data_IF_260371037811
#
_entry.id   IF_260371037811
#
_cell.length_a   1.000
_cell.length_b   1.000
_cell.length_c   1.000
_cell.angle_alpha   90.00
_cell.angle_beta   90.00
_cell.angle_gamma   90.00
#
_symmetry.space_group_name_H-M   'P 1'
#
loop_
_entity.id
_entity.type
_entity.pdbx_description
1 polymer ?
#
# COMPACT_ATOMS: atom_id res chain seq x y z
N UNK A 1 36.54 -7.20 4.41
CA UNK A 1 35.48 -7.57 3.54
C UNK A 1 34.98 -5.66 3.85
N UNK A 2 34.54 -4.93 2.77
CA UNK A 2 34.18 -3.96 2.85
C UNK A 2 32.85 -3.79 2.43
N UNK A 3 31.93 -3.12 3.64
CA UNK A 3 30.81 -3.38 3.78
C UNK A 3 30.80 -1.84 2.40
N UNK A 4 29.94 -2.10 1.45
CA UNK A 4 29.37 -0.76 0.96
C UNK A 4 28.91 0.11 1.39
N UNK A 5 29.46 1.55 1.19
CA UNK A 5 29.25 2.80 1.91
C UNK A 5 27.93 3.02 1.47
N UNK A 6 26.52 2.55 1.88
CA UNK A 6 25.16 2.93 1.74
C UNK A 6 24.99 4.29 2.17
N UNK A 7 25.62 5.22 1.37
CA UNK A 7 25.38 6.58 1.22
C UNK A 7 24.07 7.22 2.59
N UNK A 8 23.37 6.60 3.02
CA UNK A 8 22.56 6.89 4.05
C UNK A 8 23.00 7.07 5.49
N UNK A 9 22.90 8.36 5.43
CA UNK A 9 23.50 8.66 7.12
C UNK A 9 22.54 7.85 8.38
N UNK A 10 23.17 7.16 8.96
CA UNK A 10 22.59 6.24 10.35
C UNK A 10 21.68 7.22 10.87
N UNK A 11 21.83 8.54 11.08
CA UNK A 11 20.93 9.46 11.84
C UNK A 11 19.78 9.61 10.26
N UNK A 12 19.82 9.37 9.21
CA UNK A 12 18.56 9.39 8.56
C UNK A 12 17.80 8.12 8.85
N UNK A 13 18.08 6.94 9.02
CA UNK A 13 17.59 5.94 9.28
C UNK A 13 16.87 6.27 10.62
N UNK A 14 17.94 6.58 11.57
CA UNK A 14 16.73 6.45 12.57
C UNK A 14 15.46 7.72 12.68
N UNK A 15 15.78 8.74 12.57
CA UNK A 15 14.50 9.80 11.98
C UNK A 15 13.45 9.06 10.91
N UNK A 16 14.35 8.18 10.00
CA UNK A 16 12.74 7.40 9.51
C UNK A 16 12.02 6.63 10.34
N UNK A 17 12.83 5.57 10.93
CA UNK A 17 12.29 4.85 11.98
C UNK A 17 11.39 5.27 13.17
N UNK A 18 11.93 6.63 13.65
CA UNK A 18 11.44 7.35 14.61
C UNK A 18 9.63 8.02 14.10
N UNK A 19 9.97 8.38 12.81
CA UNK A 19 8.87 8.59 12.36
C UNK A 19 7.60 7.97 12.04
N UNK A 20 8.11 6.94 10.88
CA UNK A 20 7.25 6.37 9.94
C UNK A 20 6.99 4.70 10.64
N UNK A 21 8.09 4.18 12.07
CA UNK A 21 7.71 2.81 12.00
C UNK A 21 6.32 2.25 12.89
N UNK A 22 6.03 3.33 13.66
CA UNK A 22 5.10 2.81 14.80
C UNK A 22 3.33 2.81 13.58
N UNK A 23 3.49 4.24 12.74
CA UNK A 23 2.13 4.52 11.86
C UNK A 23 2.16 2.93 11.03
N UNK A 24 3.13 2.53 10.43
CA UNK A 24 3.71 1.35 9.69
C UNK A 24 3.16 0.38 10.21
N UNK A 25 3.53 0.23 11.43
CA UNK A 25 2.91 -0.57 12.11
C UNK A 25 1.50 -0.97 12.36
N UNK A 26 1.17 -0.55 12.84
CA UNK A 26 -0.53 0.41 12.77
C UNK A 26 -1.13 -0.57 11.35
N UNK A 27 -0.66 0.29 10.92
CA UNK A 27 -1.22 -0.08 9.36
C UNK A 27 -1.10 -1.33 8.90
N UNK A 28 0.23 -2.14 9.14
CA UNK A 28 -0.06 -3.42 8.88
C UNK A 28 -0.72 -4.42 9.22
N UNK A 29 -0.66 -3.87 10.98
CA UNK A 29 -1.24 -4.95 11.47
C UNK A 29 -3.21 -4.69 11.42
N UNK A 30 -3.58 -3.45 11.03
CA UNK A 30 -4.70 -3.76 10.84
C UNK A 30 -5.36 -4.54 9.27
N UNK A 31 -4.09 -4.65 8.32
CA UNK A 31 -4.35 -5.58 7.31
C UNK A 31 -3.97 -7.03 7.40
N UNK A 32 -2.98 -7.60 8.07
CA UNK A 32 -2.83 -8.90 8.84
C UNK A 32 -3.52 -9.28 9.71
N UNK A 33 -4.21 -8.69 10.98
CA UNK A 33 -4.29 -9.09 11.80
C UNK A 33 -3.81 -9.57 13.06
N UNK A 34 -2.12 -9.67 12.65
CA UNK A 34 -1.24 -10.63 13.05
C UNK A 34 -0.25 -9.53 13.40
N UNK A 35 0.09 -9.53 14.81
CA UNK A 35 1.33 -8.41 15.33
C UNK A 35 2.72 -8.74 15.15
N UNK A 36 3.22 -10.21 14.69
CA UNK A 36 4.72 -10.42 14.17
C UNK A 36 4.30 -10.10 13.16
N UNK A 37 3.63 -10.99 12.03
CA UNK A 37 3.61 -9.90 10.52
C UNK A 37 3.74 -8.69 10.43
N UNK A 38 3.20 -8.09 11.34
CA UNK A 38 3.37 -6.22 11.25
C UNK A 38 4.46 -5.74 11.29
N UNK A 39 4.84 -6.55 12.63
CA UNK A 39 6.41 -6.30 13.03
C UNK A 39 7.89 -6.82 11.55
N UNK A 40 7.43 -7.99 10.78
CA UNK A 40 8.62 -8.18 9.96
C UNK A 40 8.08 -7.04 8.48
N UNK A 41 6.83 -6.70 8.22
CA UNK A 41 6.70 -6.08 7.40
C UNK A 41 6.99 -4.60 7.24
N UNK A 42 7.00 -3.94 8.37
CA UNK A 42 7.88 -2.71 9.16
C UNK A 42 9.53 -2.90 8.92
N UNK A 43 9.60 -3.88 9.86
CA UNK A 43 11.33 -4.08 9.76
C UNK A 43 11.90 -4.26 7.68
N UNK A 44 11.33 -5.46 7.42
CA UNK A 44 11.64 -5.18 5.70
C UNK A 44 11.04 -3.60 4.77
N UNK A 45 10.17 -3.34 5.40
CA UNK A 45 9.80 -1.83 4.30
C UNK A 45 11.07 -0.80 4.81
N UNK A 46 11.64 -0.71 6.35
CA UNK A 46 12.57 0.04 6.41
C UNK A 46 13.82 -0.33 5.78
N UNK A 47 14.18 -1.20 6.19
CA UNK A 47 15.37 -2.31 5.08
C UNK A 47 15.05 -1.92 3.72
N UNK A 48 14.33 -2.04 2.99
CA UNK A 48 14.00 -1.80 1.13
C UNK A 48 14.39 0.10 1.70
N UNK A 49 13.66 0.79 1.71
CA UNK A 49 14.32 2.32 2.04
C UNK A 49 15.32 2.40 2.32
N UNK A 50 16.02 1.83 3.27
CA UNK A 50 17.92 1.55 3.08
C UNK A 50 18.20 1.45 2.20
N UNK A 51 18.04 0.23 1.20
CA UNK A 51 18.36 -0.22 0.40
C UNK A 51 18.15 0.75 -1.05
N UNK A 52 17.53 1.58 -1.29
CA UNK A 52 16.77 2.90 -2.14
C UNK A 52 17.10 3.94 -1.85
N UNK A 53 18.08 4.63 -1.30
CA UNK A 53 18.38 5.61 -0.75
C UNK A 53 17.72 7.26 -1.71
N UNK A 54 17.78 7.25 -3.15
CA UNK A 54 16.61 7.76 -3.74
C UNK A 54 15.29 8.17 -3.72
N UNK A 55 15.10 6.97 -2.87
CA UNK A 55 13.46 7.60 -1.61
C UNK A 55 13.33 8.49 -0.50
N UNK A 56 14.92 8.28 0.08
CA UNK A 56 15.02 9.15 0.93
C UNK A 56 15.26 11.14 0.40
N UNK A 57 16.07 10.97 -0.59
CA UNK A 57 17.32 12.09 -1.23
C UNK A 57 15.89 13.21 -2.00
N UNK A 58 14.93 12.82 -2.42
CA UNK A 58 13.78 12.99 -3.92
C UNK A 58 13.48 14.12 -3.49
N UNK A 59 13.65 14.59 -1.97
CA UNK A 59 12.63 16.24 -1.47
C UNK A 59 11.03 15.63 -1.78
N UNK A 60 11.10 14.89 -1.86
CA UNK A 60 9.63 14.44 -1.14
C UNK A 60 9.63 13.29 -0.11
N UNK A 61 8.22 13.65 0.68
CA UNK A 61 8.03 12.30 1.82
C UNK A 61 8.02 11.14 1.33
N UNK A 62 9.23 10.80 2.14
CA UNK A 62 9.24 8.86 2.03
C UNK A 62 8.22 8.69 2.12
N UNK A 63 7.17 8.76 3.08
CA UNK A 63 5.38 8.11 3.51
C UNK A 63 4.89 7.40 2.42
N UNK A 64 4.70 7.93 1.05
CA UNK A 64 3.72 7.63 0.33
C UNK A 64 4.51 6.05 -0.16
N UNK A 65 6.01 6.15 -0.35
CA UNK A 65 6.62 4.79 -0.48
C UNK A 65 6.45 3.99 0.15
N UNK A 66 6.84 3.97 1.20
CA UNK A 66 7.42 3.08 2.27
C UNK A 66 5.37 2.32 2.83
N UNK A 67 4.60 3.12 2.50
CA UNK A 67 3.21 2.64 2.79
C UNK A 67 2.60 1.53 1.49
N UNK A 68 3.39 2.16 0.47
CA UNK A 68 2.74 1.12 -0.80
C UNK A 68 3.71 0.26 -0.60
N UNK A 69 4.88 0.19 -0.28
CA UNK A 69 5.76 -1.39 0.01
C UNK A 69 5.58 -2.19 0.81
N UNK A 70 4.99 -1.56 2.44
CA UNK A 70 4.66 -2.22 3.30
C UNK A 70 3.12 -2.67 3.00
N UNK A 71 1.87 -2.36 2.08
CA UNK A 71 0.67 -3.13 1.58
C UNK A 71 1.32 -3.87 0.80
N UNK A 72 1.96 -3.82 -0.57
CA UNK A 72 2.61 -4.76 -1.36
C UNK A 72 3.13 -6.13 -0.51
N UNK A 73 3.76 -5.89 0.12
CA UNK A 73 4.29 -6.83 1.04
C UNK A 73 3.32 -8.12 2.03
N UNK A 74 2.50 -7.20 2.26
CA UNK A 74 1.29 -7.90 3.27
C UNK A 74 -0.43 -8.83 1.97
N UNK A 75 0.19 -8.39 1.06
CA UNK A 75 -0.92 -8.41 -0.74
C UNK A 75 0.14 -10.22 -0.81
N UNK A 76 1.04 -9.81 -0.98
CA UNK A 76 2.10 -11.04 -1.58
C UNK A 76 2.20 -11.82 -0.84
N UNK A 77 2.52 -11.82 0.77
CA UNK A 77 2.06 -12.75 1.76
C UNK A 77 0.88 -13.47 1.88
N UNK A 78 -0.23 -12.98 1.47
CA UNK A 78 -1.43 -12.93 1.59
C UNK A 78 -1.92 -14.20 0.30
N UNK A 79 -1.43 -13.99 -0.78
CA UNK A 79 -1.38 -14.49 -2.06
C UNK A 79 -0.56 -16.15 -1.93
N UNK A 80 0.65 -15.75 -1.21
CA UNK A 80 1.79 -17.06 -0.83
C UNK A 80 1.35 -18.07 -0.01
N UNK A 81 0.44 -17.40 1.36
CA UNK A 81 -0.48 -18.39 2.07
C UNK A 81 -1.68 -18.96 1.36
N UNK A 82 -2.52 -18.41 0.37
CA UNK A 82 -3.48 -18.84 0.02
C UNK A 82 -3.14 -19.86 -1.31
N UNK A 83 -1.90 -19.79 -1.97
CA UNK A 83 -1.12 -20.46 -2.94
C UNK A 83 -0.86 -21.91 -2.26
N UNK A 84 -0.43 -21.73 -1.18
CA UNK A 84 0.09 -22.82 -0.15
C UNK A 84 -1.21 -24.24 0.41
N UNK A 85 -1.95 -23.38 1.05
CA UNK A 85 -3.42 -23.74 1.81
C UNK A 85 -4.10 -24.25 0.53
N UNK A 86 -4.36 -23.69 -1.06
CA UNK A 86 -5.02 -24.02 -1.73
C UNK A 86 -4.22 -25.54 -2.34
N UNK A 87 -2.90 -25.79 -2.61
CA UNK A 87 -2.32 -26.76 -2.30
C UNK A 87 -2.53 -27.73 -1.52
N UNK A 88 -3.01 -27.34 -0.33
CA UNK A 88 -3.08 -28.35 1.23
C UNK A 88 -4.18 -28.62 1.38
N UNK A 89 -5.56 -28.33 0.93
CA UNK A 89 -6.97 -27.65 1.46
C UNK A 89 -7.94 -27.34 0.27
N UNK A 90 -8.59 -28.50 -0.10
CA UNK A 90 -9.69 -28.35 -0.84
C UNK A 90 -10.81 -27.85 0.28
N UNK A 91 -10.99 -27.10 0.57
CA UNK A 91 -12.33 -26.31 1.20
C UNK A 91 -12.50 -25.15 1.20
N UNK A 92 -13.24 -24.69 1.20
CA UNK A 92 -13.48 -22.97 0.84
C UNK A 92 -13.72 -21.86 1.73
N UNK A 93 -12.93 -21.89 2.66
CA UNK A 93 -12.92 -20.59 3.47
C UNK A 93 -12.68 -19.81 2.60
N UNK A 94 -13.26 -18.16 2.53
CA UNK A 94 -12.88 -16.90 2.14
C UNK A 94 -12.47 -16.60 3.15
N UNK A 95 -11.54 -15.12 2.61
CA UNK A 95 -10.59 -14.37 3.53
C UNK A 95 -11.22 -13.63 4.75
N UNK A 96 -10.91 -13.66 5.98
CA UNK A 96 -11.53 -13.23 7.50
C UNK A 96 -11.32 -11.46 6.19
N UNK A 97 -12.74 -11.02 6.56
CA UNK A 97 -12.93 -9.91 6.45
C UNK A 97 -12.17 -8.45 7.62
N UNK A 98 -11.37 -7.78 7.41
CA UNK A 98 -10.60 -7.49 8.31
C UNK A 98 -11.56 -6.68 8.85
N UNK A 99 -11.09 -6.88 10.32
CA UNK A 99 -11.78 -6.40 11.81
C UNK A 99 -11.58 -4.74 12.11
N UNK A 100 -13.06 -4.11 11.22
CA UNK A 100 -12.77 -2.45 11.30
C UNK A 100 -12.47 -2.05 13.20
N UNK A 101 -11.53 -0.69 13.31
CA UNK A 101 -11.76 0.03 14.33
C UNK A 101 -13.15 0.70 13.94
N UNK A 102 -14.19 0.91 15.08
CA UNK A 102 -15.36 1.61 15.45
C UNK A 102 -15.98 1.87 13.76
N UNK A 103 -17.13 1.26 13.78
CA UNK A 103 -18.00 1.26 12.88
C UNK A 103 -18.78 2.08 12.45
N UNK A 104 -18.60 3.19 13.15
CA UNK A 104 -19.14 5.01 12.94
C UNK A 104 -18.57 5.71 11.67
N UNK A 105 -17.13 5.44 12.20
CA UNK A 105 -16.17 6.19 11.66
C UNK A 105 -15.25 5.36 10.35
N UNK A 106 -15.52 4.27 10.33
CA UNK A 106 -15.34 3.25 9.35
C UNK A 106 -16.58 3.68 8.07
N UNK A 107 -17.78 3.53 8.48
CA UNK A 107 -18.80 3.88 7.19
C UNK A 107 -18.63 5.22 7.01
N UNK A 108 -18.90 6.34 7.64
CA UNK A 108 -18.40 7.60 6.87
C UNK A 108 -17.01 7.73 5.99
N UNK A 109 -16.13 7.41 6.53
CA UNK A 109 -15.11 7.17 5.50
C UNK A 109 -14.93 6.44 4.36
N UNK A 110 -15.70 4.99 4.27
CA UNK A 110 -15.93 4.35 3.20
C UNK A 110 -17.02 4.95 2.33
N UNK A 111 -18.14 5.87 2.88
CA UNK A 111 -18.76 6.73 2.14
C UNK A 111 -18.28 7.65 1.31
N UNK A 112 -17.55 8.65 1.81
CA UNK A 112 -16.81 9.30 1.25
C UNK A 112 -15.72 8.91 0.14
N UNK A 113 -14.81 7.90 0.32
CA UNK A 113 -13.96 7.21 -0.32
C UNK A 113 -14.77 6.70 -1.58
N UNK A 114 -15.89 6.13 -1.30
CA UNK A 114 -16.66 5.49 -2.29
C UNK A 114 -17.53 7.26 -3.23
N UNK A 115 -17.80 7.85 -2.89
CA UNK A 115 -17.90 9.45 -3.80
C UNK A 115 -16.65 9.95 -4.39
N UNK A 116 -15.70 9.35 -3.91
CA UNK A 116 -14.14 10.12 -4.12
C UNK A 116 -14.26 9.20 -5.67
N UNK A 117 -14.14 8.05 -5.45
CA UNK A 117 -14.08 7.23 -6.05
C UNK A 117 -15.09 7.33 -7.72
N UNK A 118 -16.26 7.73 -7.41
CA UNK A 118 -17.34 7.79 -7.82
C UNK A 118 -16.83 8.95 -9.02
N UNK A 119 -16.25 10.08 -8.81
CA UNK A 119 -16.14 11.24 -9.32
C UNK A 119 -14.50 10.58 -10.35
N UNK A 120 -14.11 9.71 -10.18
CA UNK A 120 -13.19 9.65 -11.00
C UNK A 120 -13.43 8.95 -12.80
N UNK A 121 -12.62 8.84 -13.78
CA UNK A 121 -13.44 8.19 -14.71
C UNK A 121 -12.74 6.76 -14.99
N UNK A 122 -13.82 6.19 -15.26
CA UNK A 122 -13.49 4.54 -16.05
C UNK A 122 -12.58 4.08 -15.50
N UNK A 123 -11.86 4.69 -16.40
CA UNK A 123 -10.15 3.82 -16.98
C UNK A 123 -9.15 4.33 -15.57
N UNK A 124 -9.87 5.72 -14.95
CA UNK A 124 -9.12 5.62 -13.20
C UNK A 124 -9.59 4.74 -12.22
N UNK A 125 -10.51 4.96 -12.26
CA UNK A 125 -11.44 3.90 -11.35
C UNK A 125 -10.80 2.58 -11.94
N UNK A 126 -10.58 1.96 -12.87
CA UNK A 126 -10.61 0.94 -13.67
C UNK A 126 -9.03 0.01 -12.66
N UNK A 127 -7.90 1.10 -12.92
CA UNK A 127 -6.62 1.19 -12.24
C UNK A 127 -6.39 0.85 -10.59
N UNK A 128 -7.45 1.76 -10.01
CA UNK A 128 -7.19 1.83 -8.63
C UNK A 128 -7.58 0.93 -8.11
N UNK A 129 -8.68 0.17 -8.76
CA UNK A 129 -9.97 -1.25 -8.18
C UNK A 129 -8.82 -1.66 -8.19
N UNK A 130 -7.99 -2.29 -9.69
CA UNK A 130 -7.36 -3.71 -9.40
C UNK A 130 -6.18 -3.61 -8.30
N UNK A 131 -5.44 -2.14 -8.58
CA UNK A 131 -4.21 -2.24 -7.47
C UNK A 131 -4.55 -2.11 -5.96
N UNK A 132 -5.70 -1.62 -5.77
CA UNK A 132 -5.82 -1.23 -4.56
C UNK A 132 -6.74 -2.35 -3.27
N UNK A 133 -8.07 -2.60 -4.24
CA UNK A 133 -8.73 -4.09 -3.95
C UNK A 133 -8.41 -5.28 -4.43
N UNK A 134 -7.84 -5.59 -5.64
CA UNK A 134 -7.37 -6.75 -6.11
C UNK A 134 -6.13 -6.97 -5.86
N UNK A 135 -5.76 -6.02 -5.03
CA UNK A 135 -3.99 -5.86 -4.89
C UNK A 135 -3.30 -6.29 -5.57
N UNK A 136 -3.33 -6.15 -7.31
CA UNK A 136 -2.90 -6.56 -8.33
C UNK A 136 -1.32 -5.66 -8.74
N UNK A 137 -0.37 -6.13 -9.42
CA UNK A 137 1.10 -5.26 -9.75
C UNK A 137 0.70 -4.98 -11.08
N UNK A 138 1.93 -3.33 -11.45
CA UNK A 138 1.07 -3.04 -12.41
C UNK A 138 1.29 -3.82 -13.98
N UNK A 139 1.70 -4.83 -13.94
CA UNK A 139 2.11 -5.58 -14.58
C UNK A 139 0.65 -6.41 -15.07
N UNK A 140 0.39 -7.21 -13.71
CA UNK A 140 -0.97 -7.83 -14.02
C UNK A 140 -2.32 -6.66 -14.48
N UNK A 141 -2.11 -5.12 -13.67
CA UNK A 141 -2.97 -4.64 -14.44
C UNK A 141 -2.72 -4.22 -15.75
N UNK A 142 -1.92 -4.47 -16.31
CA UNK A 142 -1.36 -3.65 -17.61
C UNK A 142 -1.74 -4.88 -18.65
N UNK A 143 -1.98 -6.59 -18.31
CA UNK A 143 -2.16 -7.76 -19.29
C UNK A 143 -3.51 -7.62 -19.34
N UNK A 144 -4.18 -7.52 -17.94
CA UNK A 144 -5.70 -7.65 -17.75
C UNK A 144 -6.69 -6.36 -18.49
N UNK A 145 -5.52 -5.30 -18.83
CA UNK A 145 -6.38 -4.18 -19.05
C UNK A 145 -6.58 -4.23 -20.89
N UNK A 146 -5.03 -4.91 -21.02
CA UNK A 146 -4.68 -4.69 -22.69
C UNK A 146 -4.12 -3.15 -22.87
N UNK A 147 -3.16 -2.81 -21.83
CA UNK A 147 -2.47 -1.68 -21.84
C UNK A 147 -1.31 -1.52 -21.42
N UNK A 148 -0.08 -0.64 -21.83
CA UNK A 148 1.28 -0.48 -21.68
C UNK A 148 1.25 -0.60 -19.76
N UNK A 149 2.39 -1.15 -19.31
CA UNK A 149 2.07 -0.62 -17.60
C UNK A 149 2.44 0.79 -17.68
N UNK A 150 3.72 1.48 -18.45
CA UNK A 150 3.84 3.09 -18.16
C UNK A 150 2.24 3.26 -18.21
N UNK A 151 1.52 2.75 -19.08
CA UNK A 151 -0.46 3.47 -18.89
C UNK A 151 -1.10 3.19 -17.42
N UNK A 152 -0.37 2.51 -16.73
CA UNK A 152 -0.89 1.69 -15.91
C UNK A 152 -0.26 2.59 -15.00
N UNK A 153 0.56 2.74 -14.77
CA UNK A 153 1.29 3.90 -13.56
C UNK A 153 0.97 5.32 -13.90
N UNK A 154 0.99 6.14 -15.16
CA UNK A 154 0.75 7.39 -15.17
C UNK A 154 -0.82 7.38 -14.55
N UNK A 155 -1.55 6.57 -15.26
CA UNK A 155 -3.04 6.58 -14.66
C UNK A 155 -3.50 6.21 -13.16
N UNK A 156 -2.83 5.65 -12.15
CA UNK A 156 -2.33 5.24 -11.09
C UNK A 156 -2.23 6.89 -10.35
N UNK A 157 -1.00 7.07 -11.53
CA UNK A 157 -0.90 8.57 -10.60
C UNK A 157 -2.28 9.93 -10.36
N UNK A 158 -2.51 10.00 -11.61
CA UNK A 158 -3.50 10.88 -11.76
C UNK A 158 -5.03 10.48 -10.99
N UNK A 159 -5.36 9.54 -11.18
CA UNK A 159 -6.45 9.40 -10.37
C UNK A 159 -5.67 8.77 -8.90
N UNK A 160 -5.19 8.94 -8.15
CA UNK A 160 -4.53 9.38 -7.01
C UNK A 160 -4.56 11.14 -6.72
N UNK A 161 -3.91 11.41 -7.47
CA UNK A 161 -4.12 12.94 -7.24
C UNK A 161 -5.84 13.58 -7.12
N UNK A 162 -6.65 12.94 -8.06
CA UNK A 162 -7.89 12.96 -8.66
C UNK A 162 -9.23 12.58 -7.02
N UNK A 163 -8.36 11.67 -6.61
CA UNK A 163 -9.03 11.07 -5.34
C UNK A 163 -8.24 12.16 -4.15
N UNK A 164 -7.42 12.75 -4.41
CA UNK A 164 -6.88 13.32 -3.19
C UNK A 164 -7.88 14.64 -3.04
N UNK A 165 -7.86 15.22 -4.40
CA UNK A 165 -8.61 16.48 -4.72
C UNK A 165 -10.02 16.57 -4.44
N UNK A 166 -10.58 15.14 -4.84
CA UNK A 166 -11.89 15.18 -4.49
C UNK A 166 -12.33 14.88 -2.65
N UNK A 167 -11.32 14.45 -1.93
CA UNK A 167 -11.35 14.11 -0.83
C UNK A 167 -11.39 15.83 0.24
N UNK A 168 -10.98 16.52 -0.14
CA UNK A 168 -10.20 18.23 -0.07
C UNK A 168 -11.47 18.72 -0.19
N UNK A 169 -12.33 18.56 -1.51
CA UNK A 169 -13.44 19.42 -1.25
C UNK A 169 -14.42 18.68 -0.74
N UNK A 170 -14.54 17.66 -0.49
CA UNK A 170 -15.52 16.96 0.37
C UNK A 170 -15.62 17.51 1.81
N UNK A 171 -14.29 18.67 1.92
CA UNK A 171 -13.68 18.92 3.61
C UNK A 171 -13.00 18.03 4.14
N UNK A 172 -12.59 16.73 3.73
CA UNK A 172 -11.49 15.90 4.17
C UNK A 172 -10.41 16.55 4.24
N UNK A 173 -10.12 17.07 5.29
CA UNK A 173 -8.58 18.02 5.45
C UNK A 173 -8.04 16.94 6.44
N UNK A 174 -6.73 17.06 6.50
CA UNK A 174 -5.41 16.69 7.28
C UNK A 174 -5.46 16.68 8.30
#
# INVERSE_FOLDING_TARGET
MDIPDTGVDAGAMRRLYDEHAAPLWRYAWRLTGDSAQAEDVVQETLLRAWQHPHVLNNGQSPRGWLFTVARNMVIDNTRSARFRNEVMSSDGSGPPEPAGPDETTGTLNRALISDAMAQLSEEHRAVVGRSYYLGWTTAQIAADLGIAEGTVKSRLHYALRGLRQALLEMGVTR
#
